data_IF_875412797963
#
_entry.id   IF_875412797963
#
_cell.length_a   1.000
_cell.length_b   1.000
_cell.length_c   1.000
_cell.angle_alpha   90.00
_cell.angle_beta   90.00
_cell.angle_gamma   90.00
#
_symmetry.space_group_name_H-M   'P 1'
#
loop_
_entity.id
_entity.type
_entity.pdbx_description
1 polymer ?
#
# COMPACT_ATOMS: atom_id res chain seq x y z
N UNK A 1 11.90 7.00 24.47
CA UNK A 1 13.42 6.75 23.91
C UNK A 1 12.80 5.34 22.85
N UNK A 2 13.36 5.60 21.58
CA UNK A 2 13.25 4.31 20.75
C UNK A 2 14.73 4.37 20.09
N UNK A 3 15.14 3.04 19.55
CA UNK A 3 16.26 2.06 19.41
C UNK A 3 16.30 3.06 17.98
N UNK A 4 15.66 4.07 17.14
CA UNK A 4 16.05 5.05 16.08
C UNK A 4 16.40 5.83 16.41
N UNK A 5 16.77 6.09 18.06
CA UNK A 5 17.59 7.32 18.04
C UNK A 5 19.09 6.75 18.81
N UNK A 6 20.08 7.13 17.93
CA UNK A 6 21.72 6.67 18.54
C UNK A 6 22.11 7.68 19.10
N UNK A 7 22.17 7.45 20.54
CA UNK A 7 22.49 8.21 21.59
C UNK A 7 24.24 9.06 21.10
N UNK A 8 24.90 8.28 20.71
CA UNK A 8 26.24 8.72 19.91
C UNK A 8 26.48 9.40 19.64
N UNK A 9 25.57 9.78 18.25
CA UNK A 9 24.96 10.30 16.86
C UNK A 9 24.62 12.20 17.66
N UNK A 10 25.43 13.34 17.27
CA UNK A 10 25.01 14.50 17.60
C UNK A 10 24.78 14.59 18.87
N UNK A 11 23.57 14.76 19.32
CA UNK A 11 23.02 15.64 20.35
C UNK A 11 22.32 13.90 21.12
N UNK A 12 21.84 13.30 20.69
CA UNK A 12 20.88 12.05 20.66
C UNK A 12 19.70 11.98 20.65
N UNK A 13 18.97 13.33 20.45
CA UNK A 13 17.61 13.82 20.04
C UNK A 13 17.61 13.83 18.63
N UNK A 14 16.63 12.99 18.24
CA UNK A 14 16.19 12.89 16.68
C UNK A 14 14.37 13.58 16.45
N UNK A 15 14.52 14.16 15.57
CA UNK A 15 12.57 14.56 15.28
C UNK A 15 12.41 13.57 14.72
N UNK A 16 11.17 13.31 14.93
CA UNK A 16 10.16 12.21 14.13
C UNK A 16 8.74 12.89 13.53
N UNK A 17 8.48 12.51 12.15
CA UNK A 17 7.59 12.95 11.29
C UNK A 17 7.03 11.97 10.89
N UNK A 18 6.23 11.29 11.51
CA UNK A 18 5.75 9.82 10.93
C UNK A 18 4.54 9.85 9.64
N UNK A 19 4.10 11.07 9.18
CA UNK A 19 3.16 10.90 7.92
C UNK A 19 4.14 11.41 7.19
N UNK A 20 5.52 11.13 6.76
CA UNK A 20 6.46 11.86 5.30
C UNK A 20 7.68 11.20 5.44
N UNK A 21 7.63 10.15 6.69
CA UNK A 21 9.09 9.54 6.61
C UNK A 21 9.00 7.89 6.91
N UNK A 22 9.40 6.84 6.63
CA UNK A 22 8.82 5.55 6.57
C UNK A 22 9.36 5.03 7.69
N UNK A 23 10.77 5.64 7.91
CA UNK A 23 11.43 4.82 9.57
C UNK A 23 10.40 5.84 10.94
N UNK A 24 10.06 6.87 10.46
CA UNK A 24 9.61 7.65 11.64
C UNK A 24 8.18 7.28 11.68
N UNK A 25 7.61 6.80 10.60
CA UNK A 25 6.21 5.95 10.76
C UNK A 25 5.81 5.03 11.69
N UNK A 26 7.14 4.00 11.66
CA UNK A 26 7.27 2.80 12.25
C UNK A 26 7.70 3.93 13.88
N UNK A 27 8.44 4.48 14.45
CA UNK A 27 8.58 4.69 15.35
C UNK A 27 7.63 5.19 15.93
N UNK A 28 6.56 5.85 15.20
CA UNK A 28 5.27 6.35 15.32
C UNK A 28 3.97 5.76 15.97
N UNK A 29 4.21 4.13 15.18
CA UNK A 29 3.51 3.47 15.43
C UNK A 29 3.92 2.63 16.83
N UNK A 30 5.28 2.39 17.04
CA UNK A 30 5.29 2.25 18.24
C UNK A 30 5.46 3.36 19.39
N UNK A 31 5.57 4.24 19.71
CA UNK A 31 5.31 5.35 20.68
C UNK A 31 4.06 5.82 20.43
N UNK A 32 3.04 5.11 19.31
CA UNK A 32 1.60 6.61 19.59
C UNK A 32 1.71 7.83 19.33
N UNK A 33 2.46 8.37 18.69
CA UNK A 33 2.33 9.80 17.70
C UNK A 33 1.87 9.76 16.95
N UNK A 34 1.09 11.14 17.13
CA UNK A 34 0.49 11.69 15.84
C UNK A 34 1.12 11.73 14.41
N UNK A 35 0.28 10.94 13.41
CA UNK A 35 0.74 11.56 11.86
C UNK A 35 -0.02 12.72 11.20
N UNK A 36 0.72 13.87 11.37
CA UNK A 36 0.68 15.07 11.00
C UNK A 36 0.91 15.19 9.23
N UNK A 37 0.16 15.31 8.29
CA UNK A 37 0.31 15.64 7.45
C UNK A 37 0.59 16.69 7.12
N UNK A 38 1.25 17.43 6.66
CA UNK A 38 1.84 18.85 5.91
C UNK A 38 1.67 18.72 4.73
N UNK A 39 1.94 18.29 3.73
CA UNK A 39 2.06 17.98 2.15
C UNK A 39 0.67 17.54 1.73
N UNK A 40 0.33 18.39 0.47
CA UNK A 40 -0.72 18.19 0.19
C UNK A 40 -0.59 16.87 -1.45
N UNK A 41 -1.18 16.70 -1.45
CA UNK A 41 -1.12 15.35 -3.14
C UNK A 41 -0.06 15.67 -3.79
N UNK A 42 -0.10 17.37 -4.13
CA UNK A 42 1.11 17.92 -5.23
C UNK A 42 1.84 18.39 -4.48
N UNK A 43 2.34 17.95 -3.39
CA UNK A 43 3.40 18.09 -2.49
C UNK A 43 4.10 19.86 -1.98
N UNK A 44 2.32 20.48 -2.45
CA UNK A 44 2.51 21.88 -1.53
C UNK A 44 2.47 21.72 0.11
N UNK A 45 2.96 22.87 0.68
CA UNK A 45 2.37 22.90 2.49
C UNK A 45 0.89 23.10 2.24
N UNK A 46 0.32 21.83 2.84
CA UNK A 46 -1.28 21.83 3.39
C UNK A 46 -1.94 23.69 3.90
N UNK A 47 -3.08 24.01 3.59
CA UNK A 47 -3.44 24.91 3.86
C UNK A 47 -4.86 24.36 4.87
N UNK A 48 -5.36 25.70 5.71
CA UNK A 48 -7.16 25.50 6.26
C UNK A 48 -6.76 24.55 7.49
N UNK A 49 -7.95 23.93 7.30
CA UNK A 49 -7.94 23.01 8.85
C UNK A 49 -6.77 21.86 9.05
N UNK A 50 -6.40 21.53 8.38
CA UNK A 50 -4.93 20.42 8.16
C UNK A 50 -3.93 21.35 8.57
N UNK A 51 -3.65 22.72 8.36
CA UNK A 51 -2.61 23.44 8.43
C UNK A 51 -2.69 23.71 9.90
N UNK A 52 -4.10 24.10 10.77
CA UNK A 52 -4.15 24.35 11.84
C UNK A 52 -4.00 23.37 12.87
N UNK A 53 -4.24 22.04 12.97
CA UNK A 53 -4.38 20.77 13.27
C UNK A 53 -2.55 20.61 13.27
N UNK A 54 -1.87 20.98 12.56
CA UNK A 54 -0.70 20.81 12.69
C UNK A 54 0.60 22.10 12.92
N UNK A 55 -0.61 22.69 13.13
CA UNK A 55 0.49 24.56 14.04
C UNK A 55 1.24 24.43 12.74
N UNK A 56 1.29 24.63 11.76
CA UNK A 56 1.58 25.60 10.59
C UNK A 56 1.43 27.13 10.30
N UNK A 57 2.43 28.00 10.61
CA UNK A 57 2.29 29.53 10.43
C UNK A 57 2.13 29.60 9.00
N UNK A 58 1.22 30.66 9.14
CA UNK A 58 0.29 30.96 7.86
C UNK A 58 1.41 31.15 6.76
N UNK A 59 2.99 32.22 7.17
CA UNK A 59 3.34 32.29 5.78
C UNK A 59 4.19 31.16 4.99
N UNK A 60 3.47 29.67 5.54
CA UNK A 60 4.14 28.54 4.41
C UNK A 60 3.33 27.87 4.12
N UNK A 61 1.72 28.30 4.73
CA UNK A 61 0.93 27.65 3.71
C UNK A 61 0.60 27.63 2.17
N UNK A 62 0.44 26.91 1.67
CA UNK A 62 0.22 27.08 -0.24
C UNK A 62 1.61 26.61 -0.80
N UNK A 63 3.07 26.72 -0.28
CA UNK A 63 4.22 27.08 -0.54
C UNK A 63 4.18 25.73 -1.04
N UNK A 64 5.75 25.86 -2.23
CA UNK A 64 5.90 24.39 -2.70
C UNK A 64 6.84 24.16 -1.79
N UNK A 65 7.36 22.58 -1.84
CA UNK A 65 7.77 22.26 -0.88
C UNK A 65 9.49 22.69 -0.95
N UNK A 66 10.03 22.95 -1.78
CA UNK A 66 11.16 23.65 -2.03
C UNK A 66 11.34 24.92 -1.99
N UNK A 67 10.27 25.75 -2.50
CA UNK A 67 10.30 27.18 -1.85
C UNK A 67 9.51 27.20 0.01
N UNK A 68 9.14 26.44 0.37
CA UNK A 68 9.17 26.05 1.86
C UNK A 68 10.43 26.08 2.32
N UNK A 69 11.07 25.08 2.02
CA UNK A 69 12.60 24.90 2.67
C UNK A 69 13.15 26.32 1.99
N UNK A 70 13.51 27.05 1.31
CA UNK A 70 14.23 27.92 1.45
C UNK A 70 13.61 29.36 2.33
N UNK A 71 12.31 29.43 2.31
CA UNK A 71 11.84 29.95 3.48
C UNK A 71 12.30 29.64 4.81
N UNK A 72 12.24 28.57 5.50
CA UNK A 72 13.07 27.94 6.50
C UNK A 72 14.00 27.83 6.72
N UNK A 73 14.97 27.67 6.04
CA UNK A 73 16.21 28.12 6.00
C UNK A 73 16.14 29.76 6.37
N UNK A 74 16.16 30.72 5.48
CA UNK A 74 16.03 32.43 5.26
C UNK A 74 15.49 32.74 7.34
N UNK A 75 14.38 31.88 7.70
CA UNK A 75 13.77 32.52 8.41
C UNK A 75 14.67 32.00 10.19
N UNK A 76 15.59 30.87 10.15
CA UNK A 76 16.22 30.55 11.16
C UNK A 76 17.45 31.05 10.64
N UNK A 77 18.16 31.42 9.58
CA UNK A 77 18.99 32.61 9.44
C UNK A 77 18.80 33.58 10.28
N UNK A 78 17.65 34.51 9.86
CA UNK A 78 16.96 35.51 10.66
C UNK A 78 16.76 35.56 11.94
N UNK A 79 16.62 34.47 12.62
CA UNK A 79 16.56 34.20 13.92
C UNK A 79 17.78 33.71 14.85
N UNK A 80 19.00 33.95 14.31
CA UNK A 80 20.40 33.40 14.60
C UNK A 80 20.60 31.32 15.00
N UNK A 81 19.46 31.12 14.56
CA UNK A 81 19.41 30.13 14.68
C UNK A 81 20.18 28.78 13.87
N UNK A 82 20.47 29.36 12.52
CA UNK A 82 21.35 28.51 11.25
C UNK A 82 22.25 28.66 11.89
N UNK A 83 23.10 27.10 11.96
CA UNK A 83 24.44 26.65 12.49
C UNK A 83 25.44 26.63 11.05
N UNK A 84 24.89 25.72 10.71
CA UNK A 84 25.59 25.27 9.29
C UNK A 84 24.66 25.33 8.04
N UNK A 85 24.83 24.66 7.03
CA UNK A 85 23.93 23.95 5.84
C UNK A 85 25.17 23.05 5.29
N UNK A 86 25.07 21.92 5.73
CA UNK A 86 25.78 20.58 4.99
C UNK A 86 25.23 19.82 3.40
N UNK A 87 25.84 19.86 2.68
CA UNK A 87 25.51 19.34 1.84
C UNK A 87 26.12 18.13 1.52
N UNK A 88 24.90 17.29 1.76
CA UNK A 88 25.11 15.40 1.86
C UNK A 88 24.32 14.93 0.17
N UNK A 89 24.98 13.85 0.11
CA UNK A 89 24.51 13.31 -1.07
C UNK A 89 22.89 11.74 -0.80
N UNK A 90 21.88 12.07 -1.38
CA UNK A 90 20.85 11.43 -0.45
C UNK A 90 20.42 10.86 -1.79
N UNK A 91 19.75 9.47 -1.35
CA UNK A 91 19.26 8.62 -2.28
C UNK A 91 17.44 9.35 -2.45
N UNK A 92 16.91 9.54 -3.45
CA UNK A 92 15.55 10.30 -3.28
C UNK A 92 15.23 9.84 -4.60
N UNK A 93 13.53 9.01 -4.28
CA UNK A 93 13.05 8.57 -5.24
C UNK A 93 12.50 9.56 -6.22
N UNK A 94 12.32 9.34 -7.37
CA UNK A 94 12.05 9.79 -8.44
C UNK A 94 10.91 9.36 -9.38
N UNK A 95 9.79 9.76 -9.38
CA UNK A 95 8.79 9.20 -10.36
C UNK A 95 9.39 8.88 -12.15
N UNK A 96 9.25 7.41 -12.65
CA UNK A 96 9.99 6.69 -14.00
C UNK A 96 9.40 7.63 -14.79
N UNK A 97 8.14 8.13 -14.66
CA UNK A 97 7.96 9.06 -16.20
C UNK A 97 8.09 10.60 -16.08
N UNK A 98 7.59 11.08 -15.09
CA UNK A 98 7.72 12.22 -15.00
C UNK A 98 9.05 13.06 -14.47
N UNK A 99 10.18 12.09 -13.76
CA UNK A 99 11.16 12.78 -13.31
C UNK A 99 11.35 13.87 -12.01
N UNK A 100 9.94 13.75 -11.66
CA UNK A 100 9.51 14.47 -10.22
C UNK A 100 10.46 14.03 -8.68
N UNK A 101 10.88 14.63 -8.23
CA UNK A 101 11.04 13.90 -6.61
C UNK A 101 9.57 13.60 -6.24
N UNK A 102 9.69 12.32 -5.72
CA UNK A 102 8.73 11.91 -4.97
C UNK A 102 8.36 12.12 -3.50
N UNK A 103 8.06 12.41 -2.60
CA UNK A 103 7.52 12.70 -1.28
C UNK A 103 7.08 11.45 -0.82
N UNK A 104 7.21 10.91 0.61
CA UNK A 104 6.59 9.85 1.23
C UNK A 104 4.82 11.07 1.67
N UNK A 105 3.68 10.18 1.21
CA UNK A 105 2.72 10.74 1.55
C UNK A 105 1.61 9.92 2.05
N UNK A 106 1.05 10.05 3.38
CA UNK A 106 0.05 9.54 4.01
C UNK A 106 -1.26 9.44 3.10
N UNK A 107 -1.52 8.21 2.86
CA UNK A 107 -2.99 7.93 2.45
C UNK A 107 -3.60 7.05 2.75
N UNK A 108 -5.02 6.61 2.25
CA UNK A 108 -5.64 5.39 3.15
C UNK A 108 -6.13 4.89 1.42
N UNK A 109 -5.49 3.62 1.51
CA UNK A 109 -4.84 2.88 0.82
C UNK A 109 -5.74 1.36 1.37
N UNK A 110 -6.35 0.56 0.33
CA UNK A 110 -6.68 -0.83 0.02
C UNK A 110 -5.69 -1.97 0.11
N UNK A 111 -5.22 -2.73 1.20
CA UNK A 111 -4.53 -3.43 1.52
C UNK A 111 -5.28 -5.19 1.93
N UNK A 112 -4.07 -6.20 1.50
CA UNK A 112 -4.38 -7.58 1.62
C UNK A 112 -3.43 -7.90 3.16
N UNK A 113 -4.36 -8.53 3.42
CA UNK A 113 -3.68 -9.06 4.66
C UNK A 113 -2.66 -10.79 4.45
N UNK A 114 -2.27 -10.41 3.66
CA UNK A 114 -0.77 -11.33 2.95
C UNK A 114 -0.58 -12.17 3.84
N UNK A 115 0.04 -11.97 4.95
CA UNK A 115 0.60 -12.74 6.69
C UNK A 115 -0.30 -13.78 6.50
N UNK A 116 -1.58 -13.48 6.53
CA UNK A 116 -2.41 -14.43 7.17
C UNK A 116 -3.11 -15.54 5.66
N UNK A 117 -2.30 -14.83 4.17
CA UNK A 117 -3.01 -15.79 2.97
C UNK A 117 -1.91 -16.30 2.91
N UNK A 118 -0.62 -15.94 3.30
CA UNK A 118 0.85 -17.17 3.21
C UNK A 118 0.26 -18.04 3.97
N UNK A 119 0.89 -18.03 5.53
CA UNK A 119 0.56 -19.86 6.06
C UNK A 119 -0.27 -20.61 5.39
N UNK A 120 -0.88 -20.88 4.67
CA UNK A 120 -1.21 -21.92 4.36
C UNK A 120 -0.72 -22.47 2.62
N UNK A 121 0.11 -21.23 2.16
CA UNK A 121 0.53 -21.60 0.75
C UNK A 121 2.11 -21.64 1.29
N UNK A 122 2.62 -21.39 2.26
CA UNK A 122 3.90 -21.83 3.00
C UNK A 122 3.86 -23.27 3.14
N UNK A 123 2.86 -24.03 3.81
CA UNK A 123 2.41 -25.04 4.44
C UNK A 123 2.40 -26.22 3.00
N UNK A 124 1.47 -25.67 2.03
CA UNK A 124 1.83 -26.81 0.76
C UNK A 124 3.30 -26.93 0.31
N UNK A 125 4.58 -25.87 0.49
CA UNK A 125 5.43 -26.18 -0.05
C UNK A 125 6.31 -27.02 0.72
N UNK A 126 6.00 -26.30 2.17
CA UNK A 126 6.57 -27.48 2.83
C UNK A 126 6.40 -28.70 3.22
N UNK A 127 4.89 -29.38 2.94
CA UNK A 127 4.61 -30.60 2.34
C UNK A 127 5.07 -31.28 1.50
N UNK A 128 5.00 -30.52 0.64
CA UNK A 128 5.31 -31.05 -1.08
C UNK A 128 4.24 -31.32 -1.89
N UNK A 129 3.30 -30.56 -1.45
CA UNK A 129 1.86 -30.79 -2.27
C UNK A 129 2.48 -29.66 -3.54
N UNK A 130 2.62 -28.72 -3.33
CA UNK A 130 3.46 -28.22 -4.57
C UNK A 130 4.88 -28.01 -4.51
N UNK A 131 5.94 -27.77 -5.32
CA UNK A 131 7.18 -28.19 -5.31
C UNK A 131 8.12 -27.42 -6.56
N UNK A 132 9.05 -26.77 -6.73
CA UNK A 132 9.71 -25.84 -7.40
C UNK A 132 10.61 -26.64 -8.50
N UNK A 133 10.84 -26.65 -9.43
CA UNK A 133 11.87 -27.22 -10.23
C UNK A 133 11.99 -25.88 -10.87
N UNK A 134 13.57 -26.07 -10.96
CA UNK A 134 14.18 -26.89 -10.38
C UNK A 134 14.26 -26.41 -8.24
N UNK A 135 15.01 -27.22 -7.80
CA UNK A 135 14.71 -27.40 -5.86
C UNK A 135 15.18 -25.85 -5.15
N UNK A 136 16.30 -25.36 -6.08
CA UNK A 136 16.94 -24.19 -5.69
C UNK A 136 15.73 -22.61 -5.52
N UNK A 137 14.49 -22.70 -6.16
CA UNK A 137 14.01 -21.63 -6.30
C UNK A 137 13.01 -21.72 -5.00
N UNK A 138 12.83 -22.89 -4.10
CA UNK A 138 12.23 -23.07 -2.86
C UNK A 138 12.73 -22.13 -1.62
N UNK A 139 13.81 -21.97 -1.85
CA UNK A 139 14.74 -20.75 -1.09
C UNK A 139 14.62 -19.44 -1.35
N UNK A 140 14.02 -18.83 -2.52
CA UNK A 140 13.86 -17.93 -2.86
C UNK A 140 12.39 -17.58 -2.74
N UNK A 141 11.37 -18.78 -3.04
CA UNK A 141 9.62 -18.51 -2.58
C UNK A 141 9.99 -18.30 -0.73
N UNK A 142 10.38 -18.86 0.21
CA UNK A 142 10.57 -18.89 1.51
C UNK A 142 11.14 -17.33 1.88
N UNK A 143 12.27 -17.13 1.47
CA UNK A 143 12.36 -15.70 1.96
C UNK A 143 11.65 -14.79 1.71
N UNK A 144 10.62 -14.42 0.44
CA UNK A 144 9.42 -13.67 0.31
C UNK A 144 8.17 -13.74 1.02
N UNK A 145 7.97 -15.64 1.38
CA UNK A 145 6.52 -15.77 2.23
C UNK A 145 6.88 -15.32 3.84
N UNK A 146 8.16 -15.44 3.83
CA UNK A 146 8.76 -15.35 5.60
C UNK A 146 8.75 -14.52 6.06
N UNK A 147 8.61 -13.35 5.16
CA UNK A 147 8.72 -11.61 5.44
C UNK A 147 8.03 -11.20 4.74
N UNK A 148 6.63 -11.31 4.56
CA UNK A 148 5.62 -10.83 3.83
C UNK A 148 5.11 -9.71 4.02
N UNK A 149 4.89 -8.57 3.46
CA UNK A 149 4.62 -7.24 4.21
C UNK A 149 2.84 -7.42 3.89
N UNK A 150 1.96 -6.24 4.23
CA UNK A 150 0.68 -6.22 3.77
C UNK A 150 0.83 -5.77 2.30
N UNK A 151 0.18 -6.12 1.51
CA UNK A 151 0.13 -5.96 -0.43
C UNK A 151 -0.87 -5.05 -0.28
N UNK A 152 -0.54 -4.16 -0.70
CA UNK A 152 -1.23 -2.55 -1.08
C UNK A 152 -1.70 -2.76 -2.63
N UNK A 153 -3.22 -3.47 -2.58
CA UNK A 153 -3.66 -3.63 -4.16
C UNK A 153 -4.49 -2.28 -4.74
N UNK A 154 -4.54 -1.39 -4.29
CA UNK A 154 -5.03 0.06 -4.93
C UNK A 154 -3.59 0.86 -5.38
N UNK A 155 -4.17 1.77 -6.32
CA UNK A 155 -3.23 2.30 -7.65
C UNK A 155 -3.95 3.71 -8.17
N UNK A 156 -3.19 4.84 -8.08
CA UNK A 156 -4.04 5.70 -8.66
C UNK A 156 -3.57 6.04 -10.56
N UNK A 157 -4.28 5.27 -10.86
CA UNK A 157 -4.23 5.07 -12.04
C UNK A 157 -4.95 5.23 -12.95
N UNK A 158 -5.15 6.30 -14.38
CA UNK A 158 -6.30 6.36 -15.06
C UNK A 158 -7.05 5.36 -15.27
N UNK A 159 -6.45 3.79 -15.46
CA UNK A 159 -6.86 3.01 -16.69
C UNK A 159 -6.67 1.78 -15.52
N UNK A 160 -7.62 0.72 -15.28
CA UNK A 160 -7.38 -0.41 -14.95
C UNK A 160 -8.78 -1.07 -14.39
N UNK A 161 -8.86 -1.88 -13.90
CA UNK A 161 -10.50 -2.29 -12.80
C UNK A 161 -10.76 -1.68 -11.77
N UNK A 162 -11.56 -0.77 -11.60
CA UNK A 162 -11.90 0.08 -10.55
C UNK A 162 -11.96 -0.71 -9.21
N UNK A 163 -11.61 -0.07 -8.22
CA UNK A 163 -12.09 -0.60 -6.81
C UNK A 163 -13.23 -0.95 -6.56
N UNK A 164 -14.08 -1.62 -6.46
CA UNK A 164 -15.74 -1.84 -6.30
C UNK A 164 -15.98 -1.65 -4.88
N UNK A 165 -15.28 -0.82 -4.80
CA UNK A 165 -15.70 -0.27 -2.68
C UNK A 165 -16.29 1.45 -3.63
N UNK A 166 -17.80 1.51 -2.65
CA UNK A 166 -18.43 3.15 -2.64
C UNK A 166 -18.58 3.48 -1.26
N UNK A 167 -18.13 5.04 -1.58
CA UNK A 167 -18.10 5.72 -0.51
C UNK A 167 -19.22 6.67 -0.25
N UNK A 168 -19.98 6.24 1.39
CA UNK A 168 -20.66 7.06 1.80
C UNK A 168 -20.71 8.55 2.34
N UNK A 169 -21.69 9.37 2.95
CA UNK A 169 -21.13 10.90 3.24
C UNK A 169 -20.04 10.68 4.46
N UNK A 170 -20.16 10.01 5.40
CA UNK A 170 -19.47 9.62 6.83
C UNK A 170 -18.31 8.57 6.45
N UNK A 171 -17.79 8.38 5.39
CA UNK A 171 -16.55 7.95 4.78
C UNK A 171 -16.83 5.92 5.39
N UNK A 172 -17.71 6.02 5.41
CA UNK A 172 -18.48 4.16 5.34
C UNK A 172 -18.32 3.75 3.58
N UNK A 173 -18.16 2.76 3.98
CA UNK A 173 -17.58 1.66 2.52
C UNK A 173 -18.96 0.35 2.79
N UNK A 174 -18.81 0.58 1.13
CA UNK A 174 -20.13 -0.85 0.47
C UNK A 174 -18.87 -0.88 -0.28
N UNK A 175 -18.95 -2.67 -0.33
CA UNK A 175 -18.04 -3.48 -1.52
C UNK A 175 -19.13 -4.09 -2.05
N UNK A 176 -19.13 -4.18 -3.89
CA UNK A 176 -19.81 -4.47 -3.96
C UNK A 176 -19.73 -4.75 -5.50
N UNK A 177 -20.44 -5.81 -6.45
CA UNK A 177 -20.26 -5.66 -7.61
C UNK A 177 -20.45 -4.65 -8.61
N UNK A 178 -21.38 -4.00 -7.97
CA UNK A 178 -21.95 -2.98 -9.02
C UNK A 178 -22.44 -2.25 -8.01
N UNK A 179 -23.11 -0.40 -8.76
CA UNK A 179 -23.41 0.53 -8.25
C UNK A 179 -24.91 -0.12 -7.57
N UNK A 180 -25.66 -0.98 -8.13
CA UNK A 180 -27.08 -1.06 -7.67
C UNK A 180 -27.55 -1.60 -6.17
N UNK A 181 -26.18 -2.58 -6.16
CA UNK A 181 -25.49 -3.79 -5.11
C UNK A 181 -24.97 -2.68 -4.03
N UNK A 182 -24.24 -2.11 -3.77
CA UNK A 182 -23.84 -1.02 -3.35
C UNK A 182 -25.07 -0.05 -2.86
N UNK A 183 -25.62 0.45 -3.77
CA UNK A 183 -26.81 1.05 -3.13
C UNK A 183 -27.56 0.21 -2.14
N UNK A 184 -27.73 -0.55 -2.18
CA UNK A 184 -28.73 -1.41 -1.57
C UNK A 184 -28.37 -1.79 -0.10
N UNK A 185 -27.25 -2.22 -0.22
CA UNK A 185 -26.11 -2.06 1.26
C UNK A 185 -26.54 -0.80 2.06
N UNK A 186 -25.61 0.01 0.96
CA UNK A 186 -25.89 1.29 2.19
C UNK A 186 -27.37 2.18 2.24
N UNK A 187 -28.27 1.76 1.49
CA UNK A 187 -29.91 1.61 1.86
C UNK A 187 -30.32 0.81 3.51
N UNK A 188 -29.63 -0.38 3.34
CA UNK A 188 -30.08 -1.44 4.62
C UNK A 188 -29.22 -0.90 5.84
N UNK A 189 -27.97 0.11 5.53
CA UNK A 189 -27.46 0.88 6.69
C UNK A 189 -28.02 1.93 6.89
N UNK A 190 -28.35 3.00 6.35
CA UNK A 190 -28.95 4.05 6.31
C UNK A 190 -30.20 4.61 6.57
N UNK A 191 -30.65 3.28 6.60
CA UNK A 191 -32.27 2.99 6.38
C UNK A 191 -32.99 4.14 5.45
N UNK A 192 -32.77 4.52 4.71
CA UNK A 192 -32.98 5.71 3.65
C UNK A 192 -31.99 5.43 2.54
N UNK A 193 -32.55 6.10 1.20
CA UNK A 193 -31.29 5.91 -0.26
C UNK A 193 -30.09 7.08 0.11
N UNK A 194 -29.02 6.68 -0.23
CA UNK A 194 -28.05 7.73 0.25
C UNK A 194 -26.86 7.19 -0.92
N UNK A 195 -26.18 8.63 -1.52
CA UNK A 195 -25.41 9.26 -2.07
C UNK A 195 -24.88 8.22 -2.38
N UNK A 196 -23.49 7.71 -2.80
CA UNK A 196 -22.65 6.86 -2.71
C UNK A 196 -21.38 7.28 -3.95
N UNK A 197 -19.99 7.69 -4.02
CA UNK A 197 -19.38 7.77 -4.40
C UNK A 197 -18.51 6.38 -4.78
N UNK A 198 -18.37 5.99 -5.93
CA UNK A 198 -17.05 4.95 -5.97
C UNK A 198 -15.93 5.48 -5.76
N UNK A 199 -14.85 4.25 -4.98
CA UNK A 199 -13.05 4.73 -5.52
C UNK A 199 -12.65 4.81 -6.74
N UNK A 200 -11.84 6.01 -6.74
CA UNK A 200 -11.54 6.38 -8.12
C UNK A 200 -10.25 5.71 -8.11
N UNK A 201 -9.59 4.62 -7.44
CA UNK A 201 -8.39 4.00 -7.91
C UNK A 201 -8.61 2.82 -8.19
N UNK A 202 -7.65 2.27 -9.20
CA UNK A 202 -7.82 0.81 -9.88
C UNK A 202 -7.08 -0.39 -9.07
N UNK A 203 -7.32 -1.73 -9.30
CA UNK A 203 -7.04 -2.55 -8.44
C UNK A 203 -5.41 -2.60 -9.31
N UNK A 204 -4.56 -3.32 -8.09
CA UNK A 204 -3.07 -3.63 -8.79
C UNK A 204 -3.22 -5.29 -9.84
N UNK A 205 -2.86 -4.75 -11.07
CA UNK A 205 -2.62 -5.94 -12.10
C UNK A 205 -2.53 -7.39 -11.32
N UNK A 206 -1.34 -7.64 -10.45
CA UNK A 206 -1.52 -8.26 -9.97
C UNK A 206 -2.22 -9.36 -8.66
N UNK A 207 -2.87 -8.53 -8.53
CA UNK A 207 -4.24 -9.13 -8.10
C UNK A 207 -5.33 -9.74 -8.96
N UNK A 208 -5.47 -9.06 -9.77
CA UNK A 208 -6.37 -9.75 -10.80
C UNK A 208 -5.76 -10.71 -11.66
N UNK A 209 -4.57 -10.86 -11.10
CA UNK A 209 -3.67 -11.74 -12.05
C UNK A 209 -3.48 -13.05 -11.30
N UNK A 210 -3.56 -12.76 -10.07
CA UNK A 210 -3.40 -14.05 -9.14
C UNK A 210 -4.68 -14.91 -9.06
N UNK A 211 -5.64 -14.50 -9.97
CA UNK A 211 -7.19 -15.15 -9.94
C UNK A 211 -7.17 -16.24 -10.88
N UNK A 212 -6.18 -16.18 -12.27
CA UNK A 212 -5.70 -16.58 -13.23
C UNK A 212 -6.41 -18.10 -13.16
N UNK A 213 -6.22 -18.45 -11.98
CA UNK A 213 -5.68 -20.06 -12.59
C UNK A 213 -7.20 -20.90 -12.42
N UNK A 214 -8.38 -19.79 -11.57
CA UNK A 214 -9.61 -19.90 -11.75
C UNK A 214 -10.73 -18.99 -11.94
N UNK A 215 -10.70 -17.99 -12.29
CA UNK A 215 -11.32 -17.05 -12.98
C UNK A 215 -11.82 -17.15 -14.72
N UNK A 216 -10.75 -17.69 -15.37
CA UNK A 216 -10.66 -18.10 -16.39
C UNK A 216 -11.73 -19.07 -16.88
N UNK A 217 -11.34 -19.92 -16.07
CA UNK A 217 -12.67 -21.07 -15.57
C UNK A 217 -13.62 -20.95 -15.74
N UNK A 218 -14.07 -19.72 -15.38
CA UNK A 218 -15.33 -19.48 -15.31
C UNK A 218 -15.86 -19.04 -13.52
N UNK A 219 -14.69 -19.00 -12.88
CA UNK A 219 -15.25 -19.02 -11.06
C UNK A 219 -15.82 -17.18 -11.29
N UNK A 220 -17.03 -17.05 -10.37
CA UNK A 220 -17.35 -17.85 -8.98
C UNK A 220 -18.11 -18.63 -9.36
N UNK A 221 -18.59 -18.97 -11.15
CA UNK A 221 -19.88 -20.36 -10.95
C UNK A 221 -19.19 -21.27 -11.18
N UNK A 222 -19.62 -22.69 -10.78
CA UNK A 222 -19.09 -24.03 -10.85
C UNK A 222 -19.25 -24.48 -12.22
N UNK A 223 -18.43 -24.45 -13.16
CA UNK A 223 -18.65 -24.64 -14.57
C UNK A 223 -18.08 -26.12 -14.96
N UNK A 224 -17.93 -26.65 -15.89
CA UNK A 224 -17.58 -27.70 -15.97
C UNK A 224 -15.70 -27.65 -16.67
N UNK A 225 -15.15 -26.31 -17.22
CA UNK A 225 -14.44 -26.36 -17.05
C UNK A 225 -12.99 -25.75 -15.55
N UNK A 226 -13.70 -25.38 -14.74
CA UNK A 226 -13.47 -25.20 -13.82
C UNK A 226 -13.09 -26.62 -12.57
N UNK A 227 -14.13 -27.43 -12.91
CA UNK A 227 -14.04 -28.71 -12.42
C UNK A 227 -12.93 -29.55 -13.13
N UNK A 228 -12.67 -29.54 -14.39
CA UNK A 228 -11.77 -30.12 -14.99
C UNK A 228 -10.47 -29.70 -15.64
N UNK A 229 -10.18 -28.17 -15.54
CA UNK A 229 -8.72 -27.59 -15.43
C UNK A 229 -8.14 -27.16 -13.83
N UNK A 230 -9.06 -27.03 -12.73
CA UNK A 230 -8.45 -26.67 -11.50
C UNK A 230 -8.50 -27.83 -10.43
N UNK A 231 -7.55 -28.24 -10.13
CA UNK A 231 -6.07 -27.46 -10.12
C UNK A 231 -5.44 -28.14 -11.58
N UNK A 232 -4.58 -27.33 -11.75
CA UNK A 232 -3.51 -27.96 -12.72
C UNK A 232 -2.54 -28.63 -12.29
N UNK A 233 -1.80 -29.25 -13.18
CA UNK A 233 -0.54 -30.29 -12.76
C UNK A 233 0.64 -29.55 -12.80
N UNK A 234 0.80 -28.51 -14.05
CA UNK A 234 2.13 -27.48 -14.20
C UNK A 234 1.67 -26.27 -14.18
N UNK A 235 2.83 -25.65 -13.65
CA UNK A 235 3.04 -24.04 -13.92
C UNK A 235 4.51 -23.93 -14.15
N UNK A 236 4.50 -22.95 -15.59
CA UNK A 236 6.20 -23.17 -15.89
C UNK A 236 5.76 -21.23 -16.83
N UNK A 237 6.45 -20.93 -15.36
CA UNK A 237 7.32 -19.50 -15.69
C UNK A 237 8.55 -18.92 -15.49
N UNK A 238 8.73 -17.70 -15.64
CA UNK A 238 10.00 -16.85 -15.03
C UNK A 238 10.27 -16.89 -13.64
N UNK A 239 11.34 -17.20 -13.23
CA UNK A 239 11.63 -17.22 -11.77
C UNK A 239 11.97 -15.92 -11.07
N UNK A 240 11.82 -15.09 -11.51
CA UNK A 240 11.75 -13.38 -11.22
C UNK A 240 10.03 -13.13 -10.53
N UNK A 241 9.31 -13.94 -11.54
CA UNK A 241 7.59 -13.24 -10.71
C UNK A 241 7.02 -14.58 -10.33
N UNK A 242 7.74 -15.32 -9.27
CA UNK A 242 7.75 -16.38 -8.29
C UNK A 242 7.36 -15.97 -6.95
N UNK A 243 7.63 -14.86 -7.09
CA UNK A 243 6.73 -14.16 -5.82
C UNK A 243 5.21 -13.18 -6.30
N UNK A 244 5.62 -12.52 -7.38
CA UNK A 244 4.44 -11.16 -7.85
C UNK A 244 3.53 -12.10 -8.34
N UNK A 245 3.81 -13.74 -8.94
CA UNK A 245 2.27 -14.42 -9.41
C UNK A 245 2.31 -15.70 -8.69
N UNK A 246 3.39 -16.34 -8.92
CA UNK A 246 3.23 -17.95 -8.23
C UNK A 246 2.63 -18.21 -6.97
N UNK A 247 3.34 -17.74 -5.98
CA UNK A 247 2.99 -17.17 -4.52
C UNK A 247 1.52 -16.49 -4.24
N UNK A 248 1.67 -15.16 -5.32
CA UNK A 248 0.31 -14.88 -5.10
C UNK A 248 -1.71 -15.72 -5.85
N UNK A 249 -1.08 -16.35 -6.34
CA UNK A 249 -1.92 -17.39 -7.16
C UNK A 249 -2.27 -18.55 -6.34
N UNK A 250 -1.51 -18.89 -5.48
CA UNK A 250 -1.59 -19.94 -4.42
C UNK A 250 -2.09 -19.53 -3.28
N UNK A 251 -1.42 -18.27 -2.54
CA UNK A 251 -2.84 -17.87 -2.09
C UNK A 251 -3.61 -17.39 -2.17
N UNK A 252 -4.54 -17.25 -3.40
CA UNK A 252 -5.98 -16.99 -3.62
C UNK A 252 -6.33 -18.27 -4.25
N UNK A 253 -5.64 -18.97 -4.72
CA UNK A 253 -6.06 -20.42 -4.83
C UNK A 253 -6.76 -20.91 -3.46
N UNK A 254 -6.07 -21.19 -2.44
CA UNK A 254 -6.44 -21.56 -1.29
C UNK A 254 -7.34 -21.05 -0.62
N UNK A 255 -7.21 -19.47 -1.15
CA UNK A 255 -8.77 -18.59 -0.04
C UNK A 255 -9.70 -18.83 -0.92
N UNK A 256 -9.98 -18.81 -1.80
CA UNK A 256 -11.51 -19.11 -2.61
C UNK A 256 -11.79 -20.15 -3.02
N UNK A 257 -10.60 -21.03 -3.44
CA UNK A 257 -11.14 -22.65 -3.87
C UNK A 257 -10.62 -23.62 -2.48
N UNK A 258 -10.04 -23.09 -1.73
CA UNK A 258 -9.81 -24.34 -0.80
C UNK A 258 -8.88 -25.18 -0.92
N UNK A 259 -8.23 -24.98 -2.30
CA UNK A 259 -7.41 -25.99 -2.98
C UNK A 259 -6.25 -24.94 -3.56
N UNK A 260 -4.90 -25.63 -3.89
CA UNK A 260 -3.82 -25.17 -4.39
C UNK A 260 -4.08 -25.49 -5.81
N UNK A 261 -3.56 -24.16 -6.52
CA UNK A 261 -3.89 -24.04 -7.77
C UNK A 261 -2.88 -25.18 -8.68
N UNK A 262 -1.83 -25.74 -8.51
CA UNK A 262 -0.69 -26.59 -9.00
C UNK A 262 0.29 -27.01 -8.51
#
# INVERSE_FOLDING_TARGET
ADEHADPEKGSGAVKITPAHDFNDFQVGERAGLPRLNILTSVAAIVDGAEADEAGIPADYRGLDRFEARKKIEADFEALDLLVEIEKKKVEQPFGDRSGVVIEPWLTDQWYVNAEELAKPAIAAVQSGATKFVPENWTKTYYNWMDNIQPWCISRQLWWGHRVPAWFGPDGNYFVAEDEVAAKAKAQAFYGEPTALKQDEDVLDTWFSSALWPFSTQGWPENTEDLKTFYPTSVLITAHDIIFFWVARMMMMGLKFMDEIPF
#
